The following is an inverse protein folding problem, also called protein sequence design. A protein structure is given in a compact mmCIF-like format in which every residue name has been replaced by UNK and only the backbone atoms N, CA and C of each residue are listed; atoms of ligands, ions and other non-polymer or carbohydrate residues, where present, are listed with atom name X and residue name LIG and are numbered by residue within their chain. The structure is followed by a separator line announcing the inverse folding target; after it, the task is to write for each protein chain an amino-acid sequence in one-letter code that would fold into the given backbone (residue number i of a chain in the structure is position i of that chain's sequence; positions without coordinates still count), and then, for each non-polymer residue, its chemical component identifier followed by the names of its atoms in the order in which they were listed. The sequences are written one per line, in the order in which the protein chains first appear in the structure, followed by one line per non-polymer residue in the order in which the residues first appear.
data_IF_086827983772
#
_entry.id   IF_086827983772
#
_cell.length_a   1.000
_cell.length_b   1.000
_cell.length_c   1.000
_cell.angle_alpha   90.00
_cell.angle_beta   90.00
_cell.angle_gamma   90.00
#
_symmetry.space_group_name_H-M   'P 1'
#
loop_
_entity.id
_entity.type
_entity.pdbx_description
1 polymer ?
#
# COMPACT_ATOMS: atom_id res chain seq x y z
N UNK A 1 -25.03 -8.41 -27.31
CA UNK A 1 -23.70 -8.15 -27.93
C UNK A 1 -22.52 -8.43 -27.79
N UNK A 2 -22.09 -8.76 -28.74
CA UNK A 2 -21.15 -9.92 -29.03
C UNK A 2 -19.76 -9.59 -28.57
N UNK A 3 -18.91 -10.64 -27.38
CA UNK A 3 -17.51 -9.99 -27.07
C UNK A 3 -16.57 -9.54 -27.56
N UNK A 4 -16.24 -9.78 -28.85
CA UNK A 4 -15.71 -9.26 -29.97
C UNK A 4 -15.52 -7.73 -30.08
N UNK A 5 -17.10 -6.75 -30.26
CA UNK A 5 -17.66 -5.68 -30.40
C UNK A 5 -16.83 -5.03 -29.04
N UNK A 6 -17.13 -6.21 -28.18
CA UNK A 6 -16.88 -4.92 -26.52
C UNK A 6 -15.04 -5.06 -26.67
N UNK A 7 -14.12 -5.87 -26.69
CA UNK A 7 -12.86 -5.66 -26.91
C UNK A 7 -12.31 -4.62 -27.70
N UNK A 8 -12.67 -4.69 -28.96
CA UNK A 8 -12.50 -3.93 -29.82
C UNK A 8 -12.79 -2.35 -29.72
N UNK A 9 -13.83 -2.13 -28.57
CA UNK A 9 -14.15 -0.15 -29.04
C UNK A 9 -12.55 -0.16 -27.73
N UNK A 10 -11.82 -0.65 -26.81
CA UNK A 10 -10.81 -0.58 -26.25
C UNK A 10 -9.09 -0.55 -26.95
N UNK A 11 -9.00 -0.71 -28.53
CA UNK A 11 -8.08 -0.88 -29.26
C UNK A 11 -7.19 0.27 -29.21
N UNK A 12 -8.11 1.08 -28.73
CA UNK A 12 -7.67 2.82 -29.13
C UNK A 12 -6.32 3.24 -28.01
N UNK A 13 -6.81 2.38 -27.11
CA UNK A 13 -6.23 2.39 -26.13
C UNK A 13 -5.20 1.40 -25.37
N UNK A 14 -5.42 0.38 -25.53
CA UNK A 14 -4.79 -0.88 -24.83
C UNK A 14 -4.36 -1.88 -26.15
N UNK A 15 -3.32 -2.54 -26.31
CA UNK A 15 -3.07 -4.15 -26.99
C UNK A 15 -4.41 -4.57 -27.29
N UNK A 16 -4.83 -5.60 -28.41
CA UNK A 16 -5.51 -6.53 -28.39
C UNK A 16 -5.79 -7.37 -27.21
N UNK A 17 -4.59 -7.94 -26.75
CA UNK A 17 -4.30 -9.20 -25.69
C UNK A 17 -4.70 -8.42 -24.35
N UNK A 18 -4.57 -7.38 -24.23
CA UNK A 18 -4.72 -6.42 -23.00
C UNK A 18 -6.10 -5.76 -22.52
N UNK A 19 -6.58 -5.66 -24.07
CA UNK A 19 -8.07 -5.30 -24.54
C UNK A 19 -9.26 -6.31 -23.96
N UNK A 20 -8.65 -7.64 -24.58
CA UNK A 20 -9.61 -8.41 -24.67
C UNK A 20 -9.28 -9.26 -22.99
N UNK A 21 -8.41 -9.11 -22.38
CA UNK A 21 -7.86 -9.46 -20.71
C UNK A 21 -9.26 -8.55 -19.94
N UNK A 22 -9.07 -7.82 -20.18
CA UNK A 22 -9.85 -6.62 -19.30
C UNK A 22 -11.25 -7.11 -19.61
N UNK A 23 -11.82 -6.99 -20.70
CA UNK A 23 -13.08 -7.21 -21.14
C UNK A 23 -13.35 -8.80 -20.43
N UNK A 24 -13.08 -9.99 -20.63
CA UNK A 24 -13.37 -10.89 -20.06
C UNK A 24 -12.91 -11.15 -18.72
N UNK A 25 -12.08 -10.48 -17.78
CA UNK A 25 -12.24 -10.48 -16.24
C UNK A 25 -13.13 -9.62 -15.85
N UNK A 26 -13.57 -8.17 -16.62
CA UNK A 26 -14.85 -7.50 -16.05
C UNK A 26 -16.01 -8.75 -16.28
N UNK A 27 -15.86 -9.18 -17.20
CA UNK A 27 -17.22 -9.85 -17.24
C UNK A 27 -17.29 -11.18 -16.69
N UNK A 28 -16.08 -11.73 -16.17
CA UNK A 28 -16.17 -13.20 -14.98
C UNK A 28 -16.50 -12.45 -13.86
N UNK A 29 -15.80 -11.74 -13.16
CA UNK A 29 -15.59 -10.39 -12.00
C UNK A 29 -17.24 -9.80 -11.87
N UNK A 30 -18.02 -9.39 -12.73
CA UNK A 30 -19.05 -8.30 -12.08
C UNK A 30 -20.29 -9.61 -12.44
N UNK A 31 -20.49 -10.43 -13.70
CA UNK A 31 -21.68 -11.01 -13.85
C UNK A 31 -20.86 -12.82 -13.66
N UNK A 32 -19.63 -13.95 -13.75
CA UNK A 32 -19.68 -14.47 -13.24
C UNK A 32 -19.72 -15.28 -14.39
N UNK A 33 -19.48 -14.77 -15.75
CA UNK A 33 -19.19 -15.10 -16.98
C UNK A 33 -17.81 -15.45 -17.29
N UNK A 34 -18.10 -17.00 -17.11
CA UNK A 34 -16.27 -17.81 -17.59
C UNK A 34 -15.88 -17.89 -18.99
N UNK A 35 -14.39 -18.04 -19.41
CA UNK A 35 -14.14 -17.46 -20.55
C UNK A 35 -15.22 -18.41 -21.63
N UNK A 36 -15.70 -19.70 -20.78
CA UNK A 36 -16.19 -20.84 -21.81
C UNK A 36 -17.71 -19.99 -22.36
N UNK A 37 -18.95 -19.44 -21.42
CA UNK A 37 -19.69 -18.65 -21.40
C UNK A 37 -19.75 -17.61 -21.94
N UNK A 38 -18.35 -16.55 -22.00
CA UNK A 38 -18.44 -15.80 -23.20
C UNK A 38 -18.24 -16.37 -24.71
N UNK A 39 -17.51 -17.25 -24.87
CA UNK A 39 -17.37 -18.19 -26.51
C UNK A 39 -18.58 -18.87 -26.68
N UNK A 40 -19.45 -19.77 -25.54
CA UNK A 40 -20.74 -19.92 -25.87
C UNK A 40 -21.82 -18.86 -26.16
N UNK A 41 -21.60 -17.60 -26.14
CA UNK A 41 -22.90 -16.27 -26.41
C UNK A 41 -23.00 -16.17 -25.48
N UNK A 42 -23.25 -16.49 -23.82
CA UNK A 42 -24.26 -16.20 -22.94
C UNK A 42 -24.00 -14.73 -22.63
N UNK A 43 -23.06 -14.10 -23.42
CA UNK A 43 -23.61 -12.48 -23.34
C UNK A 43 -24.83 -12.06 -23.71
N UNK A 44 -25.49 -12.67 -24.95
CA UNK A 44 -26.47 -12.54 -25.83
C UNK A 44 -27.71 -12.90 -24.87
N UNK A 45 -27.51 -13.79 -23.81
CA UNK A 45 -29.22 -14.18 -22.81
C UNK A 45 -28.78 -13.10 -21.48
N UNK A 46 -27.65 -12.27 -21.38
CA UNK A 46 -27.40 -10.59 -19.98
C UNK A 46 -29.40 -10.41 -20.13
N UNK A 47 -29.73 -10.21 -18.91
CA UNK A 47 -30.77 -9.45 -18.37
C UNK A 47 -30.93 -7.74 -19.51
N UNK A 48 -31.44 -6.92 -19.62
CA UNK A 48 -31.92 -5.87 -19.57
C UNK A 48 -30.59 -4.81 -18.70
N UNK A 49 -30.80 -5.35 -17.39
CA UNK A 49 -30.20 -4.64 -16.61
C UNK A 49 -28.76 -4.86 -16.33
N UNK A 50 -28.24 -6.20 -16.25
CA UNK A 50 -27.05 -6.44 -16.61
C UNK A 50 -25.99 -5.74 -17.98
N UNK A 51 -26.77 -5.66 -19.14
CA UNK A 51 -26.16 -5.01 -20.46
C UNK A 51 -26.45 -4.02 -20.29
N UNK A 52 -27.34 -3.15 -19.45
CA UNK A 52 -26.84 -1.64 -19.26
C UNK A 52 -26.30 -1.19 -18.22
N UNK A 53 -25.90 -1.81 -17.31
CA UNK A 53 -24.44 -2.08 -16.31
C UNK A 53 -23.13 -2.01 -17.07
N UNK A 54 -22.88 -3.18 -18.04
CA UNK A 54 -22.01 -3.95 -19.09
C UNK A 54 -21.75 -2.25 -19.80
N UNK A 55 -22.23 -1.84 -20.46
CA UNK A 55 -22.47 -0.24 -21.00
C UNK A 55 -21.99 0.33 -20.52
N UNK A 56 -22.61 0.52 -19.26
CA UNK A 56 -21.88 1.84 -18.15
C UNK A 56 -20.23 1.42 -18.08
N UNK A 57 -19.92 0.25 -17.61
CA UNK A 57 -18.68 -0.10 -17.43
C UNK A 57 -17.65 0.15 -18.64
N UNK A 58 -17.81 -0.37 -19.73
CA UNK A 58 -17.71 -0.16 -21.03
C UNK A 58 -17.03 1.07 -21.46
N UNK A 59 -18.12 1.96 -21.39
CA UNK A 59 -18.29 3.75 -21.12
C UNK A 59 -16.91 4.13 -19.87
N UNK A 60 -16.41 3.12 -19.35
CA UNK A 60 -15.47 4.01 -18.16
C UNK A 60 -13.99 3.38 -18.46
N UNK A 61 -13.78 2.47 -19.08
CA UNK A 61 -12.91 1.36 -20.16
C UNK A 61 -12.49 2.68 -20.52
N UNK A 62 -13.33 3.20 -21.92
CA UNK A 62 -12.84 3.61 -22.96
C UNK A 62 -12.35 5.02 -22.18
N UNK A 63 -12.69 5.33 -21.33
CA UNK A 63 -12.01 6.67 -21.14
C UNK A 63 -10.60 5.98 -20.18
N UNK A 64 -10.10 5.00 -20.07
CA UNK A 64 -8.73 4.79 -19.74
C UNK A 64 -8.83 4.53 -18.55
N UNK A 65 -10.00 4.51 -17.46
CA UNK A 65 -10.12 4.01 -15.99
C UNK A 65 -9.95 2.70 -15.48
N UNK A 66 -8.89 2.20 -14.92
CA UNK A 66 -8.31 0.68 -14.40
C UNK A 66 -9.70 -0.02 -14.22
N UNK A 67 -9.83 -1.01 -14.50
CA UNK A 67 -10.39 -1.79 -14.78
C UNK A 67 -10.84 -2.54 -13.18
N UNK A 68 -9.77 -2.70 -12.13
CA UNK A 68 -9.94 -2.15 -10.69
C UNK A 68 -11.28 -1.73 -10.54
N UNK A 69 -10.96 -0.64 -10.55
CA UNK A 69 -11.71 0.96 -10.08
C UNK A 69 -12.94 0.47 -10.93
N UNK A 70 -13.61 0.39 -12.40
CA UNK A 70 -14.44 -0.17 -12.70
C UNK A 70 -14.94 -1.77 -12.30
N UNK A 71 -14.65 -2.78 -11.87
CA UNK A 71 -15.51 -3.56 -11.23
C UNK A 71 -15.32 -3.34 -9.64
N UNK A 72 -14.49 -2.43 -8.93
CA UNK A 72 -14.64 -2.12 -7.60
C UNK A 72 -13.53 -3.61 -6.69
N UNK A 73 -12.96 -4.26 -7.39
CA UNK A 73 -12.05 -4.93 -6.62
C UNK A 73 -10.58 -5.28 -7.34
N UNK A 74 -9.37 -5.50 -6.80
CA UNK A 74 -8.44 -6.08 -6.89
C UNK A 74 -8.10 -7.45 -5.83
N UNK A 75 -7.29 -8.44 -7.17
CA UNK A 75 -6.21 -9.52 -6.38
C UNK A 75 -4.95 -9.08 -5.99
N UNK A 76 -4.93 -9.30 -4.42
CA UNK A 76 -3.86 -9.35 -3.76
C UNK A 76 -3.22 -10.62 -2.54
N UNK A 77 -2.39 -11.12 -3.39
CA UNK A 77 -1.90 -12.47 -2.19
C UNK A 77 -3.15 -13.43 -2.19
N UNK A 78 -3.72 -13.55 -2.93
CA UNK A 78 -4.89 -14.45 -3.03
C UNK A 78 -5.98 -14.30 -2.48
N UNK A 79 -6.13 -13.39 -2.31
CA UNK A 79 -7.13 -12.36 -1.57
C UNK A 79 -7.99 -11.24 -2.24
N UNK A 80 -9.54 -10.91 -2.35
CA UNK A 80 -9.73 -9.97 -3.04
C UNK A 80 -10.10 -8.07 -1.87
N UNK A 81 -9.77 -7.36 -2.86
CA UNK A 81 -9.50 -6.17 -2.19
C UNK A 81 -10.69 -5.38 -2.81
N UNK A 82 -11.36 -4.47 -1.75
CA UNK A 82 -12.03 -3.70 -2.31
C UNK A 82 -11.43 -2.20 -2.69
N UNK A 83 -11.38 -1.83 -3.71
CA UNK A 83 -10.60 -0.94 -4.31
C UNK A 83 -11.56 0.11 -5.40
N UNK A 84 -11.17 1.81 -5.04
CA UNK A 84 -12.12 2.55 -5.37
C UNK A 84 -11.02 3.66 -6.05
N UNK A 85 -11.27 4.92 -6.57
CA UNK A 85 -10.52 6.36 -6.56
C UNK A 85 -10.39 6.33 -5.41
N UNK A 86 -8.59 7.20 -4.78
CA UNK A 86 -8.40 7.34 -3.73
C UNK A 86 -7.29 5.98 -3.37
N UNK A 87 -6.97 5.34 -3.77
CA UNK A 87 -6.30 4.15 -2.79
C UNK A 87 -5.51 3.57 -4.53
N UNK A 88 -3.81 3.51 -4.03
CA UNK A 88 -3.25 2.82 -5.33
C UNK A 88 -4.17 1.59 -5.14
N UNK A 89 -4.14 0.98 -6.76
CA UNK A 89 -4.49 -0.49 -6.62
C UNK A 89 -3.51 -1.21 -6.36
N UNK A 90 -3.49 -2.23 -5.66
CA UNK A 90 -2.76 -3.23 -5.26
C UNK A 90 -1.94 -3.99 -6.45
N UNK A 91 -0.35 -4.11 -5.94
CA UNK A 91 0.77 -4.17 -7.35
C UNK A 91 0.84 -5.57 -6.96
N UNK A 92 1.41 -6.49 -7.92
CA UNK A 92 1.67 -7.89 -7.57
C UNK A 92 3.26 -8.06 -7.15
N UNK A 93 4.05 -7.06 -7.40
CA UNK A 93 5.78 -6.80 -6.22
C UNK A 93 4.97 -6.74 -5.12
N UNK A 94 4.21 -5.76 -4.96
CA UNK A 94 4.04 -5.55 -3.21
C UNK A 94 4.19 -6.82 -1.91
N UNK A 95 2.94 -7.55 -3.23
CA UNK A 95 2.81 -9.23 -2.72
C UNK A 95 4.13 -9.87 -2.06
N UNK A 96 5.23 -9.66 -3.13
CA UNK A 96 6.43 -10.52 -2.44
C UNK A 96 7.18 -10.17 -1.76
N UNK A 97 6.89 -8.58 -1.58
CA UNK A 97 7.39 -7.76 0.05
C UNK A 97 6.75 -8.48 1.03
N UNK A 98 5.94 -8.13 1.22
CA UNK A 98 5.04 -9.59 2.09
C UNK A 98 5.43 -10.87 2.50
N UNK A 99 5.59 -11.56 1.07
CA UNK A 99 5.62 -13.06 1.47
C UNK A 99 7.33 -12.82 2.02
N UNK A 100 8.48 -11.69 1.82
CA UNK A 100 9.43 -12.00 2.38
C UNK A 100 9.32 -11.49 3.94
N UNK A 101 8.87 -10.94 4.59
CA UNK A 101 8.47 -10.50 5.65
C UNK A 101 7.92 -11.93 6.22
N UNK A 102 7.10 -12.29 5.94
CA UNK A 102 6.52 -13.67 6.60
C UNK A 102 7.37 -14.59 6.87
N UNK A 103 8.26 -15.08 5.03
CA UNK A 103 9.44 -15.76 5.34
C UNK A 103 10.24 -16.07 6.15
N UNK A 104 10.58 -14.48 6.35
CA UNK A 104 11.83 -14.28 7.15
C UNK A 104 11.21 -14.27 9.13
N UNK A 105 10.41 -13.88 9.16
CA UNK A 105 9.73 -14.49 10.17
C UNK A 105 9.19 -15.86 10.63
N UNK A 106 9.14 -16.29 9.71
CA UNK A 106 9.27 -18.01 9.68
C UNK A 106 9.98 -18.89 9.99
N UNK A 107 11.15 -18.07 9.53
CA UNK A 107 12.53 -18.43 9.94
C UNK A 107 13.66 -18.03 11.02
N UNK A 108 13.01 -17.10 11.75
CA UNK A 108 13.36 -17.13 13.15
C UNK A 108 12.63 -17.34 14.70
N UNK A 109 11.69 -18.02 13.82
CA UNK A 109 11.47 -19.30 14.52
C UNK A 109 10.60 -18.71 16.43
N UNK A 110 10.26 -18.99 17.19
CA UNK A 110 9.56 -18.53 18.20
C UNK A 110 10.78 -17.86 19.12
N UNK A 111 11.44 -17.76 19.06
CA UNK A 111 12.83 -16.60 19.52
C UNK A 111 12.19 -16.03 20.48
N UNK A 112 10.94 -15.14 19.96
CA UNK A 112 10.55 -13.98 20.84
C UNK A 112 9.71 -14.59 21.50
N UNK A 113 9.16 -14.75 22.24
CA UNK A 113 8.04 -14.63 23.14
C UNK A 113 7.55 -13.36 23.32
N UNK A 114 6.31 -13.30 22.64
CA UNK A 114 5.46 -12.12 23.03
C UNK A 114 5.08 -11.47 21.46
N UNK A 115 4.17 -10.58 21.75
CA UNK A 115 3.41 -10.02 20.35
C UNK A 115 4.37 -9.25 19.25
N UNK A 116 4.45 -9.84 18.18
CA UNK A 116 5.31 -8.77 17.20
C UNK A 116 4.69 -7.54 16.58
N UNK A 117 5.14 -6.83 17.12
CA UNK A 117 4.42 -5.15 16.71
C UNK A 117 4.96 -4.94 15.14
N UNK A 118 3.96 -4.77 14.50
CA UNK A 118 4.21 -4.05 12.84
C UNK A 118 3.47 -3.11 12.61
N UNK A 119 4.35 -2.24 12.09
CA UNK A 119 3.64 -0.74 11.58
C UNK A 119 4.08 -0.83 9.63
N UNK A 120 2.48 -0.98 9.14
CA UNK A 120 2.66 -0.51 7.76
C UNK A 120 2.07 1.34 7.69
N UNK A 121 3.15 1.72 6.86
CA UNK A 121 3.36 3.07 6.45
C UNK A 121 3.05 3.71 5.20
N UNK A 122 1.66 4.12 4.75
CA UNK A 122 1.22 4.75 3.81
C UNK A 122 0.51 3.42 3.20
N UNK A 123 -0.70 3.14 4.23
CA UNK A 123 -1.32 1.83 3.72
C UNK A 123 -2.48 1.53 3.01
N UNK A 124 -2.67 2.56 2.12
CA UNK A 124 -3.92 2.80 1.15
C UNK A 124 -4.89 1.67 1.03
N UNK A 125 -4.81 0.76 0.60
CA UNK A 125 -6.16 0.11 0.59
C UNK A 125 -6.27 -0.97 1.28
N UNK A 126 -5.16 -1.19 2.53
CA UNK A 126 -4.92 -1.94 3.64
C UNK A 126 -3.86 -3.02 3.15
N UNK A 127 -3.96 -3.36 1.65
CA UNK A 127 -3.32 -4.62 1.34
C UNK A 127 -2.23 -5.02 2.09
N UNK A 128 -0.97 -4.28 2.37
CA UNK A 128 0.24 -4.97 3.23
C UNK A 128 -0.49 -5.26 4.68
N UNK A 129 -0.78 -4.34 5.33
CA UNK A 129 -1.13 -4.39 6.72
C UNK A 129 -2.21 -5.61 7.18
N UNK A 130 -2.99 -5.85 6.17
CA UNK A 130 -4.03 -6.63 6.37
C UNK A 130 -3.40 -8.38 5.74
N UNK A 131 -2.88 -8.38 5.10
CA UNK A 131 -1.81 -10.09 4.47
C UNK A 131 -0.87 -9.98 5.33
N UNK A 132 -0.29 -9.12 6.10
CA UNK A 132 0.55 -9.38 7.47
C UNK A 132 -0.39 -9.64 8.56
N UNK A 133 -1.23 -9.16 8.94
CA UNK A 133 -1.80 -9.89 10.13
C UNK A 133 -2.70 -10.98 9.79
N UNK A 134 -3.43 -11.31 8.88
CA UNK A 134 -3.75 -12.79 8.68
C UNK A 134 -2.29 -14.06 8.19
N UNK A 135 -1.11 -13.33 7.91
CA UNK A 135 -0.20 -14.73 7.37
C UNK A 135 0.65 -14.82 8.76
N UNK A 136 0.62 -13.47 9.35
CA UNK A 136 1.03 -13.40 11.11
C UNK A 136 0.37 -13.42 12.15
N UNK A 137 -0.78 -14.42 12.50
CA UNK A 137 -1.35 -14.11 13.66
C UNK A 137 -1.05 -13.97 15.08
N UNK A 138 0.61 -13.76 15.16
CA UNK A 138 1.11 -13.54 16.20
C UNK A 138 1.60 -12.02 16.49
N UNK A 139 1.35 -11.10 14.98
CA UNK A 139 1.80 -10.12 14.89
C UNK A 139 0.42 -8.67 14.98
N UNK A 140 0.70 -8.07 15.84
CA UNK A 140 -0.25 -6.73 16.01
C UNK A 140 0.15 -5.94 14.73
N UNK A 141 -0.93 -5.59 14.00
CA UNK A 141 -0.38 -4.72 12.93
C UNK A 141 -0.85 -3.29 13.18
N UNK A 142 -0.40 -2.32 13.38
CA UNK A 142 -1.23 -1.20 12.96
C UNK A 142 -0.49 -0.37 11.78
N UNK A 143 -1.61 0.39 11.02
CA UNK A 143 -1.24 1.16 9.88
C UNK A 143 -1.86 2.11 9.49
N UNK A 144 -0.71 3.04 8.91
CA UNK A 144 -0.83 4.51 8.90
C UNK A 144 -1.38 4.73 7.58
N UNK A 145 -1.92 5.42 7.23
CA UNK A 145 -2.29 6.77 6.12
C UNK A 145 -2.82 8.32 6.33
N UNK A 146 -2.28 9.32 5.77
CA UNK A 146 -2.77 10.60 5.75
C UNK A 146 -3.97 10.77 4.98
N UNK A 147 -4.49 9.73 4.15
CA UNK A 147 -5.84 10.17 3.51
C UNK A 147 -6.81 9.34 4.31
N UNK A 148 -8.05 9.95 4.28
CA UNK A 148 -9.36 9.35 4.96
C UNK A 148 -9.95 8.61 4.53
N UNK A 149 -9.60 8.63 2.86
CA UNK A 149 -10.51 7.86 2.02
C UNK A 149 -9.91 6.44 1.81
N UNK A 150 -8.53 6.43 2.54
CA UNK A 150 -7.50 5.38 1.83
C UNK A 150 -8.20 4.50 3.43
N UNK A 151 -7.81 4.81 4.69
CA UNK A 151 -8.27 4.48 5.49
C UNK A 151 -9.49 3.52 5.88
N UNK A 152 -10.68 4.63 5.54
CA UNK A 152 -11.60 3.90 5.10
C UNK A 152 -12.42 2.71 4.51
N UNK A 153 -11.53 3.05 3.12
CA UNK A 153 -11.20 1.51 2.60
C UNK A 153 -10.51 0.67 2.48
N UNK A 154 -9.06 0.62 3.42
CA UNK A 154 -8.53 -0.27 4.54
C UNK A 154 -9.31 -1.11 4.97
N UNK A 155 -10.14 0.19 6.42
CA UNK A 155 -11.13 -0.56 7.27
C UNK A 155 -12.22 -1.04 6.77
N UNK A 156 -12.94 -1.01 5.49
CA UNK A 156 -13.84 -1.87 4.90
C UNK A 156 -13.08 -3.16 4.45
N UNK A 157 -12.11 -3.07 4.03
CA UNK A 157 -10.71 -4.50 3.45
C UNK A 157 -11.05 -5.56 4.53
N UNK A 158 -10.33 -4.76 5.64
CA UNK A 158 -10.11 -5.42 7.36
C UNK A 158 -11.05 -5.99 7.47
N UNK A 159 -12.27 -5.56 8.23
CA UNK A 159 -13.98 -6.00 8.20
C UNK A 159 -14.36 -7.35 7.29
N UNK A 160 -13.96 -7.04 5.76
CA UNK A 160 -14.27 -8.16 4.77
C UNK A 160 -13.70 -9.18 4.99
N UNK A 161 -12.48 -8.83 5.02
CA UNK A 161 -11.51 -10.41 4.85
C UNK A 161 -11.02 -11.23 6.75
N UNK A 162 -11.78 -10.19 7.50
CA UNK A 162 -11.95 -11.02 9.37
C UNK A 162 -10.22 -10.81 9.71
N UNK A 163 -9.64 -9.50 9.49
CA UNK A 163 -8.08 -9.12 9.61
C UNK A 163 -8.23 -8.52 10.87
N UNK A 164 -7.75 -8.43 11.89
CA UNK A 164 -7.46 -7.43 12.58
C UNK A 164 -6.19 -6.41 12.74
N UNK A 165 -6.25 -5.31 12.48
CA UNK A 165 -5.68 -4.28 12.29
C UNK A 165 -6.10 -2.73 12.29
N UNK A 166 -5.27 -2.17 13.46
CA UNK A 166 -5.43 -1.03 14.34
C UNK A 166 -4.75 0.26 13.09
N UNK A 167 -5.94 1.24 12.70
CA UNK A 167 -5.64 2.29 11.38
C UNK A 167 -5.44 3.26 12.08
N UNK A 168 -4.79 4.08 12.03
CA UNK A 168 -4.50 5.98 12.28
C UNK A 168 -4.18 6.70 11.34
N UNK A 169 -5.16 7.82 11.58
CA UNK A 169 -4.38 8.38 10.46
C UNK A 169 -3.08 9.56 11.26
N UNK A 170 -2.20 9.32 10.33
CA UNK A 170 -0.71 9.98 10.23
C UNK A 170 0.13 10.36 9.23
N UNK A 171 0.41 11.14 9.17
CA UNK A 171 1.07 11.89 7.95
C UNK A 171 3.01 11.71 8.51
N UNK A 172 3.29 11.04 7.83
CA UNK A 172 4.33 10.28 7.21
C UNK A 172 5.68 11.02 7.39
N UNK A 173 5.76 12.33 6.94
CA UNK A 173 6.38 13.11 6.44
C UNK A 173 6.62 13.85 8.23
N UNK A 174 5.49 14.04 9.10
CA UNK A 174 5.12 15.34 9.97
C UNK A 174 4.81 14.88 11.18
N UNK A 175 5.22 13.15 11.71
CA UNK A 175 5.34 12.26 12.67
C UNK A 175 5.97 13.23 13.65
N UNK A 176 5.53 14.49 14.66
CA UNK A 176 6.11 14.54 15.71
C UNK A 176 5.69 13.46 16.44
N UNK A 177 6.89 12.43 17.31
CA UNK A 177 6.72 12.03 18.66
C UNK A 177 5.73 12.57 19.10
N UNK A 178 4.74 12.27 19.90
CA UNK A 178 4.21 13.27 20.94
C UNK A 178 4.62 13.48 22.02
N UNK A 179 6.03 14.33 22.30
CA UNK A 179 5.98 14.38 23.76
C UNK A 179 5.32 15.98 23.76
N UNK A 180 4.64 16.10 24.82
CA UNK A 180 3.74 16.80 25.35
C UNK A 180 4.09 18.37 25.04
N UNK A 181 4.59 18.76 24.10
CA UNK A 181 4.73 20.09 23.75
C UNK A 181 3.77 21.36 23.39
N UNK A 182 2.94 21.23 24.86
CA UNK A 182 1.93 22.41 24.88
C UNK A 182 3.54 23.88 25.78
N UNK A 183 4.07 24.00 24.57
CA UNK A 183 4.79 25.16 24.73
C UNK A 183 4.43 26.24 23.81
N UNK A 184 3.63 26.81 23.55
CA UNK A 184 3.26 28.50 23.63
C UNK A 184 1.95 29.23 23.79
N UNK A 185 2.36 30.46 24.52
CA UNK A 185 1.53 31.08 25.32
C UNK A 185 0.59 30.55 26.19
N UNK A 186 1.55 31.39 27.49
CA UNK A 186 0.87 31.50 28.80
C UNK A 186 1.89 32.24 28.97
N UNK A 187 2.21 33.94 28.77
CA UNK A 187 2.67 34.94 30.15
C UNK A 187 1.58 35.04 30.86
N UNK A 188 1.74 34.92 31.95
CA UNK A 188 1.58 35.53 33.09
C UNK A 188 1.73 34.99 34.26
N UNK A 189 2.07 35.29 35.87
CA UNK A 189 3.02 34.71 36.81
C UNK A 189 1.80 33.70 37.27
N UNK A 190 1.81 32.69 38.43
CA UNK A 190 1.93 33.11 39.84
C UNK A 190 2.84 31.82 40.41
N UNK A 191 3.63 31.89 41.73
CA UNK A 191 4.34 30.99 41.97
C UNK A 191 3.78 30.21 42.96
N UNK A 192 3.67 28.27 42.64
CA UNK A 192 3.00 27.66 43.72
C UNK A 192 3.93 26.34 43.56
N UNK A 193 4.04 25.72 44.69
CA UNK A 193 5.49 25.12 45.07
C UNK A 193 5.05 23.72 44.22
N UNK A 194 6.22 22.85 44.06
CA UNK A 194 6.23 21.50 42.50
C UNK A 194 6.23 21.10 44.05
N UNK A 195 4.49 20.18 43.44
CA UNK A 195 4.12 18.65 43.83
C UNK A 195 4.67 18.03 42.50
N UNK A 196 5.50 17.11 42.82
CA UNK A 196 6.12 16.00 41.82
C UNK A 196 5.20 15.40 41.30
N UNK A 197 4.26 15.78 40.38
CA UNK A 197 3.62 14.28 39.59
C UNK A 197 4.43 13.76 38.70
N UNK A 198 4.81 12.36 39.00
CA UNK A 198 5.30 11.59 38.70
C UNK A 198 3.86 11.31 37.47
N UNK A 199 3.93 12.21 36.21
CA UNK A 199 3.48 11.92 34.67
C UNK A 199 4.28 10.86 34.36
N UNK A 200 3.30 9.63 33.77
CA UNK A 200 4.15 8.50 33.34
C UNK A 200 4.35 9.05 32.02
N UNK A 201 5.97 9.08 31.72
CA UNK A 201 6.48 9.57 30.43
C UNK A 201 6.02 8.86 29.01
N UNK A 202 5.08 9.25 28.49
CA UNK A 202 4.50 8.07 27.28
C UNK A 202 5.61 7.26 27.07
N UNK A 203 5.18 5.63 26.91
CA UNK A 203 6.03 5.09 26.25
C UNK A 203 6.25 5.22 24.80
N UNK A 204 7.26 5.36 24.17
CA UNK A 204 7.56 5.17 22.73
C UNK A 204 6.86 3.94 22.80
N UNK A 205 5.70 4.07 21.75
CA UNK A 205 5.48 3.01 20.96
C UNK A 205 6.53 2.24 20.20
N UNK A 206 7.27 0.90 20.43
CA UNK A 206 7.91 0.58 19.40
C UNK A 206 7.76 -0.55 18.21
N UNK A 207 8.05 -1.01 17.74
CA UNK A 207 8.13 -1.71 16.36
C UNK A 207 8.94 -2.81 16.62
N UNK A 208 8.88 -3.86 16.09
CA UNK A 208 9.93 -4.94 15.61
C UNK A 208 9.87 -4.90 14.02
N UNK A 209 8.85 -4.52 13.50
CA UNK A 209 9.32 -4.19 11.95
C UNK A 209 8.30 -2.76 11.57
N UNK A 210 8.92 -2.30 10.82
CA UNK A 210 8.22 -0.54 9.57
C UNK A 210 8.16 -1.74 8.65
N UNK A 211 7.19 -1.75 7.79
CA UNK A 211 7.14 -1.67 6.38
C UNK A 211 6.51 -0.65 5.58
N UNK A 212 6.92 0.05 4.90
CA UNK A 212 5.92 0.83 3.42
C UNK A 212 6.29 0.46 2.41
N UNK A 213 5.34 1.00 1.09
CA UNK A 213 5.67 0.99 0.11
C UNK A 213 5.00 2.20 -0.39
N UNK A 214 6.35 3.69 0.19
CA UNK A 214 5.65 4.99 -0.24
C UNK A 214 5.72 5.26 -2.01
N UNK A 215 5.31 6.85 -1.50
CA UNK A 215 5.65 7.58 -3.03
C UNK A 215 6.57 7.41 -3.81
N UNK A 216 6.87 6.55 -4.79
CA UNK A 216 8.80 6.60 -4.79
C UNK A 216 8.93 7.45 -6.58
N UNK A 217 7.85 7.79 -7.46
CA UNK A 217 7.55 7.73 -8.66
C UNK A 217 7.96 9.58 -8.79
N UNK A 218 9.20 9.71 -9.56
CA UNK A 218 9.81 11.20 -9.70
C UNK A 218 8.32 11.81 -10.71
N UNK A 219 8.46 13.06 -10.96
CA UNK A 219 7.64 13.64 -11.62
C UNK A 219 8.10 13.07 -13.27
N UNK A 220 9.34 13.75 -13.47
CA UNK A 220 10.20 13.45 -14.88
C UNK A 220 9.67 12.17 -14.85
N UNK A 221 9.18 10.73 -13.99
CA UNK A 221 8.94 9.47 -15.10
C UNK A 221 7.39 9.49 -15.11
N UNK A 222 6.68 10.40 -14.99
CA UNK A 222 5.31 10.63 -15.59
C UNK A 222 5.00 10.33 -17.06
N UNK A 223 5.95 10.75 -17.65
CA UNK A 223 5.86 10.71 -18.81
C UNK A 223 6.25 9.07 -19.94
N UNK A 224 6.72 8.40 -18.96
CA UNK A 224 6.86 6.90 -19.03
C UNK A 224 5.71 5.81 -18.69
N UNK A 225 4.61 6.18 -17.99
CA UNK A 225 3.72 5.43 -17.20
C UNK A 225 2.68 5.50 -17.89
N UNK A 226 1.74 4.32 -17.83
CA UNK A 226 0.64 4.07 -18.19
C UNK A 226 -0.82 5.08 -18.09
N UNK A 227 -1.59 5.32 -18.93
CA UNK A 227 -2.10 6.60 -19.38
C UNK A 227 -3.48 5.84 -17.97
N UNK A 228 -3.68 4.82 -17.83
CA UNK A 228 -4.67 4.62 -16.53
C UNK A 228 -4.10 5.02 -15.45
N UNK A 229 -3.06 4.57 -14.62
CA UNK A 229 -2.37 5.49 -13.67
C UNK A 229 -2.19 6.36 -13.65
N UNK A 230 -2.04 7.31 -14.79
CA UNK A 230 -1.63 8.69 -14.59
C UNK A 230 -2.67 9.48 -14.38
N UNK A 231 -3.99 9.31 -15.37
CA UNK A 231 -4.99 9.75 -15.15
C UNK A 231 -6.59 9.37 -13.51
N UNK A 232 -6.18 7.96 -13.38
CA UNK A 232 -7.30 7.89 -12.82
C UNK A 232 -6.92 7.14 -10.83
N UNK A 233 -4.78 6.79 -10.78
CA UNK A 233 -4.28 6.86 -9.27
C UNK A 233 -4.38 8.02 -8.30
N UNK A 234 -4.24 7.90 -7.37
CA UNK A 234 -4.04 8.98 -6.67
C UNK A 234 -2.58 9.51 -6.61
N UNK A 235 -2.42 10.91 -6.96
CA UNK A 235 -1.05 11.54 -7.35
C UNK A 235 0.04 11.34 -6.07
N UNK A 236 -1.26 11.07 -5.12
CA UNK A 236 -0.39 11.63 -3.55
C UNK A 236 0.15 10.12 -2.94
N UNK A 237 -0.26 9.05 -3.76
CA UNK A 237 -0.07 7.71 -3.42
C UNK A 237 1.69 7.12 -4.66
N UNK A 238 1.43 7.92 -5.30
CA UNK A 238 2.45 7.68 -6.34
C UNK A 238 4.08 8.64 -6.46
N UNK A 239 3.52 9.94 -6.29
CA UNK A 239 4.99 10.98 -6.68
C UNK A 239 5.37 11.72 -5.72
N UNK A 240 6.73 11.87 -6.16
CA UNK A 240 7.49 12.53 -5.14
C UNK A 240 8.31 13.87 -6.01
N UNK A 241 8.79 15.11 -5.67
CA UNK A 241 9.48 15.67 -6.35
C UNK A 241 10.83 15.39 -6.39
N UNK A 242 11.04 15.85 -8.23
CA UNK A 242 12.58 15.01 -9.02
C UNK A 242 13.43 15.67 -7.94
N UNK A 243 13.70 16.47 -7.13
CA UNK A 243 15.00 17.09 -5.98
C UNK A 243 14.71 16.51 -5.04
N UNK A 244 13.96 15.66 -4.66
CA UNK A 244 14.23 14.93 -3.13
C UNK A 244 13.31 13.47 -3.66
N UNK A 245 13.92 12.81 -4.21
CA UNK A 245 13.13 11.06 -4.54
C UNK A 245 13.03 10.37 -3.38
N UNK A 246 14.26 10.31 -2.42
CA UNK A 246 14.19 9.88 -1.00
C UNK A 246 13.52 10.43 0.36
N UNK A 247 12.31 11.38 -0.26
CA UNK A 247 12.03 12.44 0.90
C UNK A 247 11.04 11.76 1.76
N UNK A 248 10.35 10.17 1.42
CA UNK A 248 9.53 9.70 2.56
C UNK A 248 10.30 8.28 2.97
N UNK A 249 11.15 7.76 2.32
CA UNK A 249 11.65 6.84 2.99
C UNK A 249 13.19 7.26 3.57
N UNK A 250 13.24 8.22 3.64
CA UNK A 250 14.42 9.61 4.87
C UNK A 250 13.45 9.48 5.94
N UNK A 251 12.02 10.00 6.02
CA UNK A 251 12.00 10.44 7.17
C UNK A 251 10.74 9.15 7.90
N UNK A 252 10.76 7.71 7.37
CA UNK A 252 10.43 6.78 7.82
C UNK A 252 11.66 6.19 8.41
N UNK A 253 12.79 6.25 7.47
CA UNK A 253 13.66 5.53 8.37
C UNK A 253 14.28 6.49 9.40
N UNK A 254 14.47 7.85 9.57
CA UNK A 254 14.46 8.76 10.73
C UNK A 254 13.36 8.41 12.10
N UNK A 255 11.89 8.08 11.62
CA UNK A 255 11.12 7.28 12.46
C UNK A 255 11.45 6.05 12.95
N UNK A 256 11.97 5.17 12.18
CA UNK A 256 12.10 3.48 12.38
C UNK A 256 13.27 3.68 13.64
N UNK A 257 14.58 4.73 13.35
CA UNK A 257 15.55 4.87 14.16
C UNK A 257 15.15 5.10 15.52
N UNK A 258 14.59 6.10 15.88
CA UNK A 258 13.58 6.24 16.99
C UNK A 258 12.46 5.29 17.64
N UNK A 259 12.34 4.11 16.75
CA UNK A 259 10.95 3.28 17.16
C UNK A 259 10.81 2.05 17.09
N UNK A 260 11.76 1.58 16.32
CA UNK A 260 12.46 0.24 16.22
C UNK A 260 12.81 0.17 17.26
N UNK A 261 12.71 -1.13 18.14
CA UNK A 261 13.36 -2.04 19.21
C UNK A 261 14.47 -2.52 18.61
N UNK A 262 15.72 -2.19 19.25
CA UNK A 262 16.54 -3.44 18.57
C UNK A 262 16.65 -4.49 18.31
N UNK A 263 17.49 -4.76 17.17
CA UNK A 263 17.47 -6.05 16.21
C UNK A 263 15.80 -5.73 15.34
N UNK A 264 15.37 -4.61 15.74
CA UNK A 264 13.74 -4.08 14.33
C UNK A 264 14.33 -3.83 12.79
N UNK A 265 13.25 -4.55 12.34
CA UNK A 265 13.66 -4.41 11.24
C UNK A 265 12.65 -3.36 10.19
N UNK A 266 13.52 -2.32 9.16
CA UNK A 266 13.10 -1.72 8.18
C UNK A 266 12.71 -2.48 7.12
N UNK A 267 11.34 -2.58 5.96
CA UNK A 267 11.20 -2.80 4.81
C UNK A 267 10.91 -1.78 4.06
N UNK A 268 10.99 -1.83 2.57
CA UNK A 268 10.94 -0.75 1.93
C UNK A 268 10.90 -1.59 0.07
N UNK A 269 9.04 -1.38 -0.40
CA UNK A 269 9.41 -1.18 -1.63
C UNK A 269 10.23 -0.21 -2.52
N UNK A 270 10.97 -0.01 -3.52
CA UNK A 270 12.11 0.49 -3.49
C UNK A 270 11.54 1.03 -5.25
N UNK A 271 12.26 2.39 -5.84
CA UNK A 271 12.00 3.18 -7.18
C UNK A 271 13.44 2.34 -7.40
N UNK A 272 13.20 1.24 -8.17
CA UNK A 272 14.79 0.51 -9.17
C UNK A 272 15.73 1.90 -9.28
N UNK A 273 15.36 2.82 -9.62
CA UNK A 273 16.46 3.87 -10.06
C UNK A 273 16.96 4.45 -8.66
N UNK A 274 16.51 4.05 -7.23
CA UNK A 274 17.16 4.98 -6.84
C UNK A 274 17.31 3.91 -5.40
N UNK A 275 17.70 3.12 -5.69
CA UNK A 275 17.80 1.61 -4.55
C UNK A 275 19.04 1.95 -3.73
N UNK A 276 19.96 1.97 -4.84
CA UNK A 276 21.80 2.26 -4.06
C UNK A 276 21.37 3.35 -3.16
N UNK A 277 21.18 4.41 -3.80
CA UNK A 277 21.03 5.88 -2.72
C UNK A 277 20.07 6.03 -1.67
N UNK A 278 18.64 5.23 -1.93
CA UNK A 278 18.22 4.39 -0.43
C UNK A 278 19.03 3.78 0.28
N UNK A 279 19.66 2.54 -0.22
CA UNK A 279 20.14 1.65 0.83
C UNK A 279 21.79 2.69 2.00
N UNK A 280 22.07 3.44 0.65
CA UNK A 280 23.09 4.54 1.10
C UNK A 280 23.00 5.39 2.31
N UNK A 281 21.63 5.68 2.07
CA UNK A 281 20.80 6.83 3.20
C UNK A 281 20.17 6.13 4.57
N UNK A 282 19.84 4.68 3.70
CA UNK A 282 19.42 4.38 5.87
C UNK A 282 20.60 3.25 5.91
N UNK A 283 21.64 3.09 5.66
CA UNK A 283 22.89 3.12 6.63
C UNK A 283 23.55 4.25 7.21
N UNK A 284 23.61 4.72 6.02
CA UNK A 284 23.65 6.43 6.78
C UNK A 284 23.00 6.96 8.09
N UNK A 285 21.86 6.77 8.26
CA UNK A 285 20.80 6.91 9.37
C UNK A 285 21.12 5.56 10.42
N UNK A 286 22.06 5.05 10.35
CA UNK A 286 23.03 4.33 11.29
C UNK A 286 21.81 2.50 10.95
N UNK A 287 21.36 2.18 9.76
CA UNK A 287 20.97 0.64 9.61
C UNK A 287 21.97 0.01 9.26
N UNK A 288 22.39 -1.74 10.00
CA UNK A 288 23.10 -2.44 9.47
C UNK A 288 22.61 -3.47 8.77
N UNK A 289 23.17 -4.05 8.51
CA UNK A 289 22.61 -5.43 7.45
C UNK A 289 21.64 -5.35 6.83
N UNK A 290 22.31 -4.62 5.05
CA UNK A 290 20.94 -3.86 4.44
C UNK A 290 20.79 -5.49 3.31
N UNK A 291 19.57 -5.36 3.02
CA UNK A 291 19.86 -6.33 2.09
C UNK A 291 18.63 -6.06 0.67
N UNK A 292 18.85 -6.12 -0.63
CA UNK A 292 18.16 -5.88 -1.55
C UNK A 292 17.76 -6.73 -2.28
N UNK A 293 16.45 -7.14 -2.57
CA UNK A 293 16.02 -8.18 -3.35
C UNK A 293 15.22 -7.50 -4.86
N UNK A 294 15.59 -8.68 -5.55
CA UNK A 294 15.02 -8.01 -6.74
C UNK A 294 13.23 -8.59 -6.65
N UNK A 295 12.48 -8.00 -7.27
CA UNK A 295 11.04 -8.62 -7.98
C UNK A 295 11.36 -9.46 -8.87
N UNK A 296 10.17 -10.47 -9.45
CA UNK A 296 9.87 -10.86 -10.56
C UNK A 296 10.62 -10.99 -11.88
N UNK A 297 10.82 -9.28 -11.95
CA UNK A 297 11.36 -9.05 -13.39
C UNK A 297 12.64 -8.68 -13.17
N UNK A 298 13.85 -9.09 -12.03
CA UNK A 298 14.47 -8.48 -12.05
C UNK A 298 15.38 -7.27 -11.82
N UNK A 299 14.20 -6.61 -11.08
CA UNK A 299 14.31 -4.91 -10.62
C UNK A 299 14.94 -5.06 -9.27
N UNK A 300 15.71 -4.77 -8.79
CA UNK A 300 15.94 -4.31 -7.08
C UNK A 300 14.98 -3.85 -6.59
N UNK A 301 13.57 -4.13 -6.06
CA UNK A 301 12.31 -3.99 -5.88
C UNK A 301 12.49 -3.62 -4.36
N UNK A 302 13.03 -4.01 -3.20
CA UNK A 302 12.67 -4.38 -1.95
C UNK A 302 14.11 -3.85 -1.19
N UNK A 303 13.79 -3.71 -0.07
CA UNK A 303 15.13 -2.93 0.90
C UNK A 303 14.78 -3.98 2.27
N UNK A 304 15.53 -4.33 2.66
CA UNK A 304 14.95 -4.88 4.21
C UNK A 304 16.90 -4.15 4.88
N UNK A 305 16.58 -3.47 5.67
CA UNK A 305 17.20 -2.89 7.10
C UNK A 305 17.44 -3.24 8.47
N UNK A 306 18.25 -3.51 9.00
CA UNK A 306 17.86 -3.77 10.58
C UNK A 306 18.27 -2.93 11.46
N UNK A 307 17.74 -2.20 12.30
CA UNK A 307 18.32 -1.55 13.52
C UNK A 307 19.51 -1.97 14.49
N UNK A 308 20.56 -1.55 14.75
CA UNK A 308 21.45 -1.77 15.42
C UNK A 308 20.83 -1.63 17.10
#
# INVERSE_FOLDING_TARGET
MKYETLWHRLTGIYDTDEAKAIVRWALDVRFGLSLTDIVCGKIDEMSETDLSELEAMMQRLEKAEPVQYVVGIAEFCGRTFHVEPGVLIPRPETGELCRWMVEERRREGVRREGEYQVLDVGTGSGCIAITLALEMPQAKVTAWDISDDALRIAKKNAEALGAEVTFEKRDALNHRLNHGDRHSDLRCATIIEPVPMIHPVPMIQQWDAIVSNPPYVCQKEAATMERHVLEHEPHLALFVPDDDPLRFYRAIAKYGQKTLKPDGLLYFELNPLYASETESMVRELGFAETDIKQDMFGKQRFLKAKKI
#
